data_IF_773103876889
#
_entry.id   IF_773103876889
#
_cell.length_a   1.000
_cell.length_b   1.000
_cell.length_c   1.000
_cell.angle_alpha   90.00
_cell.angle_beta   90.00
_cell.angle_gamma   90.00
#
_symmetry.space_group_name_H-M   'P 1'
#
loop_
_entity.id
_entity.type
_entity.pdbx_description
1 polymer ?
#
# COMPACT_ATOMS: atom_id res chain seq x y z
N UNK A 1 28.41 -7.28 18.60
CA UNK A 1 26.94 -6.97 18.67
C UNK A 1 26.17 -6.71 17.25
N UNK A 2 25.42 -7.41 16.01
CA UNK A 2 25.36 -7.49 14.92
C UNK A 2 23.57 -7.23 14.62
N UNK A 3 23.46 -6.06 14.76
CA UNK A 3 21.79 -5.52 14.36
C UNK A 3 21.39 -6.56 13.03
N UNK A 4 20.39 -6.96 12.91
CA UNK A 4 19.91 -7.88 12.53
C UNK A 4 18.33 -7.49 11.59
N UNK A 5 18.11 -6.97 10.13
CA UNK A 5 16.82 -6.80 10.14
C UNK A 5 15.84 -7.65 8.99
N UNK A 6 14.88 -8.34 9.46
CA UNK A 6 13.86 -9.36 8.83
C UNK A 6 12.42 -8.38 8.51
N UNK A 7 11.96 -8.65 7.26
CA UNK A 7 10.81 -8.83 6.74
C UNK A 7 9.85 -9.61 7.01
N UNK A 8 9.18 -9.08 8.00
CA UNK A 8 7.92 -9.78 8.82
C UNK A 8 6.32 -9.95 7.96
N UNK A 9 6.54 -8.53 6.84
CA UNK A 9 5.34 -8.47 6.15
C UNK A 9 5.09 -7.61 5.01
N UNK A 10 4.49 -7.44 4.24
CA UNK A 10 4.08 -6.47 3.21
C UNK A 10 2.89 -6.46 3.06
N UNK A 11 2.38 -5.22 2.94
CA UNK A 11 0.77 -4.59 2.54
C UNK A 11 0.66 -3.72 1.44
N UNK A 12 -0.06 -3.99 0.39
CA UNK A 12 -0.47 -3.02 -0.69
C UNK A 12 -1.26 -2.18 -0.04
N UNK A 13 -1.47 -0.90 -0.75
CA UNK A 13 -2.19 -0.07 -0.02
C UNK A 13 -2.47 0.71 -1.09
N UNK A 14 -3.63 0.82 -1.68
CA UNK A 14 -4.47 1.82 -2.88
C UNK A 14 -5.15 3.18 -1.95
N UNK A 15 -4.76 4.27 -2.37
CA UNK A 15 -5.63 5.12 -2.01
C UNK A 15 -6.50 5.82 -3.28
N UNK A 16 -7.65 6.00 -3.13
CA UNK A 16 -8.33 6.38 -3.57
C UNK A 16 -8.72 7.94 -3.12
N UNK A 17 -9.29 8.93 -4.34
CA UNK A 17 -9.88 10.46 -4.41
C UNK A 17 -11.61 10.18 -3.91
N UNK A 18 -12.12 10.41 -3.00
CA UNK A 18 -13.44 10.36 -2.00
C UNK A 18 -13.84 11.48 -1.98
N UNK A 19 -13.54 12.65 -3.00
CA UNK A 19 -14.42 13.83 -2.93
C UNK A 19 -13.86 15.28 -2.02
N UNK A 20 -14.64 16.23 -1.94
CA UNK A 20 -13.63 17.49 -0.88
C UNK A 20 -14.67 16.90 0.54
N UNK A 21 -14.22 18.09 1.22
CA UNK A 21 -14.80 18.18 2.74
C UNK A 21 -15.21 19.22 2.80
N UNK A 22 -16.22 19.90 3.81
CA UNK A 22 -16.73 21.14 3.97
C UNK A 22 -15.68 22.45 3.67
N UNK A 23 -14.45 22.01 3.85
CA UNK A 23 -13.24 23.17 3.86
C UNK A 23 -13.13 23.30 2.33
N UNK A 24 -13.23 22.58 1.47
CA UNK A 24 -13.20 22.42 0.07
C UNK A 24 -11.72 21.65 -0.37
N UNK A 25 -10.79 21.08 1.09
CA UNK A 25 -10.01 19.58 0.93
C UNK A 25 -10.28 18.58 0.17
N UNK A 26 -9.42 17.85 -0.86
CA UNK A 26 -9.65 16.94 -1.19
C UNK A 26 -9.52 15.63 -0.21
N UNK A 27 -10.31 15.06 0.18
CA UNK A 27 -10.72 13.63 0.80
C UNK A 27 -9.92 12.38 -0.09
N UNK A 28 -9.51 11.67 1.18
CA UNK A 28 -9.06 10.07 0.66
C UNK A 28 -9.13 9.15 0.98
N UNK A 29 -9.71 8.12 0.46
CA UNK A 29 -10.48 6.69 1.36
C UNK A 29 -9.25 5.45 0.86
N UNK A 30 -8.19 5.18 1.59
CA UNK A 30 -7.38 4.08 1.61
C UNK A 30 -7.71 2.39 1.69
N UNK A 31 -7.65 1.76 0.85
CA UNK A 31 -8.19 0.18 0.75
C UNK A 31 -7.05 -0.67 0.63
N UNK A 32 -6.42 -1.38 1.51
CA UNK A 32 -5.37 -2.15 2.05
C UNK A 32 -5.49 -3.62 1.96
N UNK A 33 -4.66 -4.28 1.50
CA UNK A 33 -4.44 -5.85 1.01
C UNK A 33 -3.03 -6.57 2.33
N UNK A 34 -3.56 -6.77 3.08
CA UNK A 34 -2.65 -7.83 4.29
C UNK A 34 -1.96 -8.83 3.51
N UNK A 35 -1.11 -9.51 3.84
CA UNK A 35 -0.67 -11.13 3.15
C UNK A 35 -0.02 -10.93 1.92
N UNK A 36 0.43 -9.64 1.63
CA UNK A 36 1.00 -9.60 0.31
C UNK A 36 2.70 -10.64 0.33
N UNK A 37 3.16 -10.99 -0.61
CA UNK A 37 4.01 -12.23 -1.39
C UNK A 37 5.31 -10.56 -0.27
N UNK A 38 6.12 -11.02 0.28
CA UNK A 38 7.64 -10.24 0.19
C UNK A 38 8.41 -10.33 -0.88
N UNK A 39 8.13 -10.57 -1.40
CA UNK A 39 9.40 -11.22 -2.59
C UNK A 39 8.80 -10.38 -3.88
N UNK A 40 7.22 -9.78 -3.99
CA UNK A 40 6.69 -9.39 -4.90
C UNK A 40 7.48 -7.96 -5.56
N UNK A 41 7.54 -7.87 -6.43
CA UNK A 41 8.01 -6.32 -7.24
C UNK A 41 7.23 -5.25 -7.08
N UNK A 42 8.02 -4.42 -7.10
CA UNK A 42 6.91 -2.74 -7.30
C UNK A 42 6.26 -2.95 -8.58
N UNK A 43 6.42 -3.53 -9.69
CA UNK A 43 5.94 -3.24 -11.05
C UNK A 43 4.68 -4.46 -11.35
N UNK A 44 4.82 -5.65 -10.19
CA UNK A 44 3.60 -6.18 -9.99
C UNK A 44 2.54 -6.16 -8.95
N UNK A 45 3.05 -5.13 -7.80
CA UNK A 45 2.05 -4.69 -7.24
C UNK A 45 1.72 -3.82 -8.09
N UNK A 46 2.09 -2.94 -8.82
CA UNK A 46 1.43 -1.35 -9.80
C UNK A 46 0.22 -2.36 -10.50
N UNK A 47 0.59 -3.19 -11.21
CA UNK A 47 0.05 -4.03 -12.32
C UNK A 47 -1.18 -4.49 -11.52
N UNK A 48 -1.14 -5.35 -10.12
CA UNK A 48 -2.46 -5.52 -9.54
C UNK A 48 -3.13 -4.85 -9.42
N UNK A 49 -2.76 -3.75 -8.75
CA UNK A 49 -3.48 -2.19 -8.34
C UNK A 49 -4.04 -1.74 -9.48
N UNK A 50 -3.68 -1.55 -10.67
CA UNK A 50 -3.92 -1.01 -11.99
C UNK A 50 -5.20 -1.59 -12.17
N UNK A 51 -5.58 -3.14 -12.12
CA UNK A 51 -6.53 -3.89 -12.74
C UNK A 51 -7.64 -3.81 -11.75
N UNK A 52 -7.26 -3.74 -10.25
CA UNK A 52 -8.10 -4.08 -9.41
C UNK A 52 -8.51 -2.20 -9.23
N UNK A 53 -8.44 -1.17 -9.71
CA UNK A 53 -8.56 0.14 -9.74
C UNK A 53 -9.94 0.23 -10.44
N UNK A 54 -10.17 -0.39 -11.86
CA UNK A 54 -11.09 -0.64 -12.54
C UNK A 54 -12.03 -0.82 -12.67
N UNK A 55 -11.93 -1.74 -11.39
CA UNK A 55 -13.05 -2.72 -10.32
C UNK A 55 -13.67 -1.55 -9.41
N UNK A 56 -13.48 -0.49 -9.39
CA UNK A 56 -13.36 0.31 -7.93
C UNK A 56 -14.26 1.47 -8.49
N UNK A 57 -15.14 2.27 -7.72
CA UNK A 57 -15.70 3.55 -8.40
C UNK A 57 -14.97 4.66 -8.20
N UNK A 58 -14.38 4.91 -6.98
CA UNK A 58 -13.42 5.82 -7.34
C UNK A 58 -12.08 6.02 -7.82
N UNK A 59 -11.59 7.23 -8.23
CA UNK A 59 -10.06 7.23 -9.08
C UNK A 59 -8.96 6.48 -7.94
N UNK A 60 -8.15 5.94 -8.68
CA UNK A 60 -7.01 5.73 -7.39
C UNK A 60 -6.00 6.86 -8.26
N UNK A 61 -5.64 7.66 -6.74
CA UNK A 61 -4.64 8.36 -6.77
C UNK A 61 -3.25 8.04 -6.55
N UNK A 62 -2.88 7.25 -5.60
CA UNK A 62 -1.90 6.43 -5.41
C UNK A 62 -1.66 4.93 -5.22
N UNK A 63 -0.83 4.42 -5.31
CA UNK A 63 -0.58 3.02 -5.07
C UNK A 63 0.48 3.10 -3.71
N UNK A 64 0.99 2.55 -2.68
CA UNK A 64 1.72 2.02 -1.89
C UNK A 64 1.97 1.15 -1.28
N UNK A 65 3.34 0.63 -0.76
CA UNK A 65 4.00 -0.21 -0.57
C UNK A 65 4.46 0.00 0.88
N UNK A 66 4.00 -1.04 1.89
CA UNK A 66 4.26 -0.98 3.19
C UNK A 66 5.02 -2.18 3.62
N UNK A 67 6.24 -2.12 4.04
CA UNK A 67 6.87 -3.25 4.49
C UNK A 67 7.10 -3.23 5.81
N UNK A 68 6.98 -4.42 6.58
CA UNK A 68 7.34 -3.97 8.29
C UNK A 68 8.82 -5.11 8.64
N UNK A 69 9.66 -4.64 9.20
CA UNK A 69 10.58 -5.70 9.12
C UNK A 69 10.48 -5.46 10.98
N UNK A 70 11.19 -6.68 11.74
CA UNK A 70 11.81 -6.79 12.67
C UNK A 70 13.39 -6.49 13.01
N UNK A 71 13.38 -5.19 13.83
CA UNK A 71 14.89 -4.89 13.97
C UNK A 71 15.10 -5.76 15.42
N UNK A 72 16.69 -6.65 15.60
CA UNK A 72 16.98 -7.15 16.77
C UNK A 72 18.31 -7.25 17.22
N UNK A 73 19.20 -7.50 18.15
CA UNK A 73 20.41 -7.44 18.59
C UNK A 73 20.66 -9.06 18.86
N UNK A 74 21.61 -9.60 17.96
CA UNK A 74 22.01 -10.73 18.27
C UNK A 74 23.27 -10.89 18.73
#
# INVERSE_FOLDING_TARGET
>A
MAISSEKVSTQLQMVFENGVDGEGNPTFRTKSFNNVKPASTPEQLHTVATTLSQLQQHILYTVERNDSFVIADL
#
